data_IF_481522458282
#
_entry.id   IF_481522458282
#
_cell.length_a   1.000
_cell.length_b   1.000
_cell.length_c   1.000
_cell.angle_alpha   90.00
_cell.angle_beta   90.00
_cell.angle_gamma   90.00
#
_symmetry.space_group_name_H-M   'P 1'
#
loop_
_entity.id
_entity.type
_entity.pdbx_description
1 polymer ?
#
# COMPACT_ATOMS: atom_id res chain seq x y z
N UNK A 1 -17.25 7.56 1.49
CA UNK A 1 -15.82 7.65 1.36
C UNK A 1 -15.47 8.15 0.51
N UNK A 2 -14.65 9.43 0.99
CA UNK A 2 -14.23 11.42 0.38
C UNK A 2 -13.17 11.15 -0.39
N UNK A 3 -12.88 12.26 -1.34
CA UNK A 3 -11.41 11.82 -2.23
C UNK A 3 -10.32 12.08 -1.11
N UNK A 4 -9.55 11.56 -1.73
CA UNK A 4 -8.36 10.95 -0.59
C UNK A 4 -8.44 9.55 0.10
N UNK A 5 -9.45 9.16 0.55
CA UNK A 5 -9.82 8.08 1.41
C UNK A 5 -9.10 6.95 0.79
N UNK A 6 -8.18 6.23 1.80
CA UNK A 6 -7.48 4.74 1.53
C UNK A 6 -8.51 3.63 2.23
N UNK A 7 -8.50 3.06 1.58
CA UNK A 7 -9.30 1.29 1.71
C UNK A 7 -8.15 0.54 1.39
N UNK A 8 -8.19 -0.20 2.83
CA UNK A 8 -7.44 -1.50 2.73
C UNK A 8 -8.15 -2.60 3.25
N UNK A 9 -8.10 -3.49 2.25
CA UNK A 9 -8.52 -5.70 2.52
C UNK A 9 -7.30 -5.90 2.54
N UNK A 10 -7.43 -6.64 3.49
CA UNK A 10 -6.05 -7.74 3.23
C UNK A 10 -6.69 -9.10 4.22
N UNK A 11 -5.75 -10.17 4.38
CA UNK A 11 -6.21 -11.36 4.84
C UNK A 11 -5.54 -10.76 6.22
N UNK A 12 -5.75 -12.14 7.11
CA UNK A 12 -5.25 -12.06 8.29
C UNK A 12 -3.52 -12.19 8.85
N UNK A 13 -3.00 -12.81 7.71
CA UNK A 13 -1.27 -12.88 7.28
C UNK A 13 -0.83 -11.17 7.84
N UNK A 14 -1.96 -10.23 7.23
CA UNK A 14 -1.36 -8.86 7.29
C UNK A 14 -1.72 -8.35 9.05
N UNK A 15 -2.62 -8.49 9.46
CA UNK A 15 -3.23 -7.89 10.71
C UNK A 15 -2.76 -8.53 12.12
N UNK A 16 -2.29 -10.51 11.91
CA UNK A 16 -1.38 -10.53 12.57
C UNK A 16 -0.15 -10.19 13.13
N UNK A 17 0.62 -9.38 11.99
CA UNK A 17 1.71 -9.13 12.00
C UNK A 17 2.02 -7.67 12.11
N UNK A 18 1.60 -6.68 11.57
CA UNK A 18 1.31 -5.21 11.48
C UNK A 18 -0.06 -4.82 12.64
N UNK A 19 0.66 -4.32 13.48
CA UNK A 19 -0.84 -3.00 13.81
C UNK A 19 -1.10 -2.06 13.16
N UNK A 20 -2.34 -1.31 13.96
CA UNK A 20 -3.09 -0.40 13.01
C UNK A 20 -2.13 0.97 12.90
N UNK A 21 -1.50 0.99 13.64
CA UNK A 21 -0.05 2.56 14.02
C UNK A 21 1.27 2.25 12.43
N UNK A 22 1.55 1.01 12.35
CA UNK A 22 2.11 0.52 11.48
C UNK A 22 1.91 0.58 10.33
N UNK A 23 0.83 0.25 10.02
CA UNK A 23 -0.31 0.53 8.80
C UNK A 23 -0.33 1.98 8.47
N UNK A 24 -1.02 2.36 9.61
CA UNK A 24 -0.66 4.04 9.28
C UNK A 24 0.45 4.54 8.73
N UNK A 25 1.24 4.30 9.07
CA UNK A 25 2.65 5.09 9.21
C UNK A 25 3.40 4.87 7.79
N UNK A 26 2.94 3.78 7.83
CA UNK A 26 3.19 2.78 5.59
C UNK A 26 2.48 3.71 5.31
N UNK A 27 1.56 3.93 4.72
CA UNK A 27 -0.14 4.91 4.19
C UNK A 27 0.59 6.46 4.33
N UNK A 28 0.82 6.83 5.32
CA UNK A 28 1.11 8.09 5.41
C UNK A 28 2.65 8.31 4.89
N UNK A 29 3.62 7.50 5.08
CA UNK A 29 4.90 7.74 4.48
C UNK A 29 4.72 8.16 3.02
N UNK A 30 4.34 6.85 2.67
CA UNK A 30 4.27 6.41 0.72
C UNK A 30 3.23 7.91 0.39
N UNK A 31 2.36 7.72 1.11
CA UNK A 31 1.22 8.82 0.46
C UNK A 31 1.84 10.80 0.46
N UNK A 32 2.53 10.93 1.36
CA UNK A 32 3.41 12.26 1.51
C UNK A 32 4.98 12.01 0.46
N UNK A 33 5.52 10.76 0.54
CA UNK A 33 6.53 10.69 -0.76
C UNK A 33 6.06 10.63 -1.71
N UNK A 34 4.99 10.18 -2.34
CA UNK A 34 4.62 10.48 -3.85
C UNK A 34 3.65 11.21 -3.76
N UNK A 35 3.99 12.61 -3.13
CA UNK A 35 3.27 14.27 -3.54
C UNK A 35 1.50 13.80 -3.28
N UNK A 36 0.79 12.55 -2.99
CA UNK A 36 -0.13 12.20 -3.22
C UNK A 36 -0.91 13.04 -1.57
N UNK A 37 -0.54 13.35 -0.94
CA UNK A 37 -0.57 13.99 0.32
C UNK A 37 0.39 14.93 0.32
N UNK A 38 -0.28 15.63 0.78
CA UNK A 38 0.88 17.09 1.56
C UNK A 38 0.64 17.45 3.06
N UNK A 39 2.04 17.62 3.80
CA UNK A 39 1.65 18.05 5.22
C UNK A 39 1.69 19.42 5.25
N UNK A 40 0.95 19.36 6.09
CA UNK A 40 0.50 21.28 6.42
C UNK A 40 0.93 21.38 8.24
N UNK A 41 0.96 22.32 8.11
CA UNK A 41 1.47 23.22 9.63
C UNK A 41 0.27 22.21 10.50
N UNK A 42 -1.02 22.09 10.69
CA UNK A 42 -1.67 21.30 11.02
C UNK A 42 -2.35 19.81 10.73
N UNK A 43 -1.22 19.20 9.61
CA UNK A 43 -1.54 17.33 9.71
C UNK A 43 -1.47 17.11 8.11
N UNK A 44 -2.46 16.22 7.56
CA UNK A 44 -1.67 15.87 6.11
C UNK A 44 -3.44 16.29 5.49
N UNK A 45 -2.90 16.61 3.79
CA UNK A 45 -4.33 16.97 3.59
C UNK A 45 -4.10 16.31 1.86
N UNK A 46 -5.12 16.08 1.40
CA UNK A 46 -4.92 16.09 0.07
C UNK A 46 -4.15 16.47 -1.37
N UNK A 47 -3.78 15.62 -1.91
CA UNK A 47 -2.85 16.80 -3.63
C UNK A 47 -3.75 16.87 -4.04
N UNK A 48 -4.10 17.74 -5.12
CA UNK A 48 -4.78 17.91 -6.71
C UNK A 48 -3.98 16.88 -7.27
N UNK A 49 -2.68 16.25 -6.96
CA UNK A 49 -1.96 15.34 -8.06
C UNK A 49 -2.72 13.73 -7.49
N UNK A 50 -3.28 13.64 -6.73
CA UNK A 50 -3.98 12.52 -6.45
C UNK A 50 -4.54 11.44 -7.44
N UNK A 51 -5.10 12.36 -8.28
CA UNK A 51 -5.71 11.92 -9.18
C UNK A 51 -4.71 11.32 -10.64
N UNK A 52 -3.98 11.85 -10.93
CA UNK A 52 -3.14 11.87 -12.28
C UNK A 52 -2.03 10.66 -11.33
N UNK A 53 -1.53 10.51 -9.88
CA UNK A 53 -0.61 9.08 -9.40
C UNK A 53 -1.75 7.75 -9.32
N UNK A 54 -3.12 8.27 -9.25
CA UNK A 54 -3.76 6.72 -8.61
C UNK A 54 -4.08 6.19 -10.41
N UNK A 55 -3.66 7.12 -11.51
CA UNK A 55 -3.97 6.17 -12.67
C UNK A 55 -2.95 5.54 -13.26
N UNK A 56 -3.23 4.21 -13.85
CA UNK A 56 -1.84 3.45 -14.78
C UNK A 56 -0.93 4.17 -15.14
N UNK A 57 0.59 4.12 -14.75
CA UNK A 57 1.52 5.05 -15.13
C UNK A 57 1.49 6.60 -14.79
N UNK A 58 1.07 6.64 -13.46
CA UNK A 58 0.71 7.92 -13.15
C UNK A 58 2.26 7.98 -12.03
N UNK A 59 2.94 7.48 -11.83
CA UNK A 59 3.91 6.92 -10.39
C UNK A 59 5.48 7.11 -11.55
N UNK A 60 5.19 7.16 -13.03
CA UNK A 60 6.34 6.54 -13.44
C UNK A 60 7.54 7.56 -13.69
N UNK A 61 7.43 9.20 -13.08
CA UNK A 61 8.16 9.99 -13.07
C UNK A 61 8.79 10.11 -11.49
N UNK A 62 7.93 9.86 -10.32
CA UNK A 62 8.08 9.85 -9.32
C UNK A 62 8.60 8.70 -8.47
N UNK A 63 9.15 7.35 -9.09
CA UNK A 63 9.97 6.06 -9.29
C UNK A 63 11.08 6.21 -9.43
N UNK A 64 12.31 5.62 -9.21
CA UNK A 64 13.41 5.16 -10.02
C UNK A 64 12.92 4.11 -10.39
N UNK A 65 12.67 3.81 -11.74
CA UNK A 65 12.56 2.66 -12.71
C UNK A 65 13.80 1.71 -12.37
N UNK A 66 13.56 0.66 -11.81
CA UNK A 66 13.87 -0.78 -11.53
C UNK A 66 15.27 -0.76 -12.80
N UNK A 67 16.09 0.12 -13.15
CA UNK A 67 17.64 -0.10 -13.95
C UNK A 67 17.33 -2.21 -13.84
N UNK A 68 17.12 -2.40 -14.54
CA UNK A 68 17.40 -4.01 -13.79
C UNK A 68 16.17 -5.23 -14.59
N UNK A 69 15.30 -5.15 -15.47
CA UNK A 69 14.76 -6.17 -16.31
C UNK A 69 14.39 -5.16 -17.87
N UNK A 70 15.76 -6.06 -19.09
CA UNK A 70 15.14 -5.81 -20.48
C UNK A 70 14.72 -7.16 -20.69
N UNK A 71 13.20 -7.13 -20.35
CA UNK A 71 12.20 -8.32 -20.67
C UNK A 71 11.93 -7.47 -22.13
N UNK A 72 12.48 -8.19 -23.21
CA UNK A 72 12.82 -8.64 -24.73
C UNK A 72 11.48 -7.44 -25.18
N UNK A 73 11.68 -6.96 -25.55
CA UNK A 73 10.82 -6.07 -26.83
C UNK A 73 10.79 -7.29 -27.97
N UNK A 74 10.09 -8.08 -27.93
CA UNK A 74 10.01 -9.05 -29.63
C UNK A 74 8.52 -8.11 -29.80
N UNK A 75 8.96 -7.71 -31.13
CA UNK A 75 8.05 -7.03 -31.96
C UNK A 75 6.86 -7.08 -32.26
N UNK A 76 6.26 -8.69 -32.27
CA UNK A 76 5.54 -9.31 -32.96
C UNK A 76 4.03 -9.83 -31.81
N UNK A 77 3.80 -9.45 -31.16
CA UNK A 77 2.32 -9.60 -30.42
C UNK A 77 2.26 -8.41 -29.08
N UNK A 78 1.37 -7.36 -29.94
CA UNK A 78 1.31 -6.59 -28.85
C UNK A 78 -0.06 -6.58 -29.35
N UNK A 79 -0.95 -7.01 -28.72
CA UNK A 79 -2.27 -7.37 -27.74
C UNK A 79 -1.42 -6.77 -26.40
N UNK A 80 -1.94 -5.18 -26.69
CA UNK A 80 -1.77 -4.15 -25.09
C UNK A 80 -2.60 -5.26 -24.17
N UNK A 81 -2.29 -5.66 -23.03
CA UNK A 81 -2.67 -6.02 -21.51
C UNK A 81 -2.91 -4.54 -21.32
N UNK A 82 -4.14 -4.22 -20.04
CA UNK A 82 -4.16 -2.93 -19.89
C UNK A 82 -3.06 -2.28 -19.14
N UNK A 83 -1.98 -1.21 -20.25
CA UNK A 83 -1.32 -0.43 -19.34
C UNK A 83 -0.27 -0.85 -17.77
N UNK A 84 0.14 -1.36 -18.76
CA UNK A 84 1.69 -2.00 -17.25
C UNK A 84 2.54 -0.68 -16.47
N UNK A 85 1.44 -0.07 -16.49
CA UNK A 85 2.09 1.22 -15.33
C UNK A 85 2.12 1.07 -13.82
N UNK A 86 3.08 1.14 -13.01
CA UNK A 86 2.80 1.51 -11.62
C UNK A 86 2.18 2.34 -11.63
N UNK A 87 0.95 2.34 -10.49
CA UNK A 87 0.25 2.92 -9.54
C UNK A 87 0.40 3.43 -8.19
N UNK A 88 -0.06 4.09 -7.63
CA UNK A 88 0.23 4.61 -6.26
C UNK A 88 -0.89 3.31 -5.58
N UNK A 89 -1.85 2.72 -5.65
CA UNK A 89 -2.64 1.73 -5.31
C UNK A 89 -1.08 0.61 -4.83
N UNK A 90 -0.88 0.29 -6.28
CA UNK A 90 0.08 -1.04 -6.22
C UNK A 90 1.43 -0.82 -5.41
N UNK A 91 1.95 0.55 -5.26
CA UNK A 91 3.21 1.10 -3.99
C UNK A 91 2.56 0.76 -3.01
N UNK A 92 1.67 1.45 -2.57
CA UNK A 92 1.18 1.08 -1.00
C UNK A 92 0.57 -0.59 -1.32
N UNK A 93 0.00 -1.06 -1.59
CA UNK A 93 -0.61 -2.60 -1.37
C UNK A 93 0.93 -3.67 -1.07
N UNK A 94 1.98 -3.14 -2.20
CA UNK A 94 3.18 -3.98 -1.86
C UNK A 94 4.38 -3.89 -0.51
N UNK A 95 3.80 -2.13 -0.07
CA UNK A 95 4.58 -1.85 1.10
C UNK A 95 4.18 -2.56 2.33
N UNK A 96 2.96 -2.50 2.40
CA UNK A 96 2.41 -2.75 3.02
C UNK A 96 2.17 -4.57 3.59
N UNK A 97 2.19 -5.31 2.20
CA UNK A 97 2.38 -6.88 1.88
C UNK A 97 3.75 -7.11 1.83
N UNK A 98 4.89 -6.38 1.56
CA UNK A 98 5.90 -6.81 2.24
C UNK A 98 6.24 -6.09 3.71
N UNK A 99 6.26 -5.52 3.98
CA UNK A 99 6.40 -4.97 5.75
C UNK A 99 5.48 -5.71 6.21
N UNK A 100 4.42 -6.47 6.23
CA UNK A 100 4.01 -8.02 6.88
C UNK A 100 4.69 -8.96 6.75
N UNK A 101 5.11 -9.57 5.40
CA UNK A 101 5.98 -10.43 5.15
C UNK A 101 7.51 -10.02 6.05
N UNK A 102 7.88 -9.06 6.31
CA UNK A 102 9.41 -8.94 6.94
C UNK A 102 8.82 -9.43 8.82
N UNK A 103 7.99 -9.08 8.94
CA UNK A 103 7.43 -9.22 10.48
C UNK A 103 6.86 -10.65 10.76
N UNK A 104 6.57 -11.04 9.42
CA UNK A 104 5.63 -12.55 10.19
C UNK A 104 6.57 -13.52 9.91
N UNK A 105 8.24 -13.48 9.94
CA UNK A 105 9.30 -14.29 9.64
C UNK A 105 10.14 -13.73 10.94
N UNK A 106 9.82 -12.61 11.73
CA UNK A 106 10.82 -11.59 12.28
C UNK A 106 10.60 -12.37 13.50
N UNK A 107 10.72 -13.44 14.04
CA UNK A 107 11.00 -13.85 14.99
C UNK A 107 11.50 -13.39 16.83
N UNK A 108 11.72 -12.09 16.68
CA UNK A 108 12.46 -11.59 17.37
C UNK A 108 10.78 -10.37 17.79
N UNK A 109 10.52 -10.11 17.16
CA UNK A 109 8.91 -8.81 17.11
C UNK A 109 8.10 -9.44 17.50
N UNK A 110 7.24 -9.73 18.40
CA UNK A 110 6.30 -10.03 18.69
C UNK A 110 4.72 -9.01 18.29
N UNK A 111 4.20 -9.73 17.07
CA UNK A 111 3.17 -8.59 16.52
C UNK A 111 2.20 -8.83 17.05
N UNK A 112 0.73 -8.54 16.86
CA UNK A 112 -0.75 -8.41 16.97
C UNK A 112 -1.30 -10.12 17.45
N UNK A 113 -0.28 -10.97 16.89
CA UNK A 113 -0.99 -12.15 16.89
C UNK A 113 -0.47 -13.01 18.02
N UNK A 114 1.17 -12.65 17.95
CA UNK A 114 1.87 -12.96 19.45
C UNK A 114 1.34 -12.45 20.86
N UNK A 115 0.99 -11.39 20.77
CA UNK A 115 0.55 -10.83 21.69
C UNK A 115 -0.75 -11.47 22.38
N UNK A 116 -1.34 -11.19 21.50
CA UNK A 116 -2.97 -11.89 21.92
C UNK A 116 -2.95 -13.23 22.05
N UNK A 117 -2.02 -14.41 21.81
CA UNK A 117 -1.79 -15.75 22.14
C UNK A 117 -1.29 -15.90 23.44
N UNK A 118 -0.01 -14.85 23.82
CA UNK A 118 0.55 -14.54 25.08
C UNK A 118 -0.74 -14.00 26.42
N UNK A 119 -1.50 -13.61 25.65
CA UNK A 119 -2.38 -12.97 26.92
C UNK A 119 -2.99 -14.45 27.06
N UNK A 120 -3.70 -14.69 26.28
CA UNK A 120 -5.19 -16.20 26.55
C UNK A 120 -4.54 -17.46 26.45
N UNK A 121 -2.94 -17.67 26.25
CA UNK A 121 -2.67 -18.64 25.89
C UNK A 121 -1.22 -18.61 26.50
N UNK A 122 -1.27 -18.03 28.27
CA UNK A 122 -0.14 -17.78 28.78
C UNK A 122 1.22 -18.46 28.81
N UNK A 123 0.67 -19.57 28.87
CA UNK A 123 1.36 -21.45 28.79
C UNK A 123 2.37 -21.76 27.72
N UNK A 124 1.63 -21.00 26.48
CA UNK A 124 2.46 -21.55 25.02
C UNK A 124 3.36 -21.22 24.64
N UNK A 125 3.54 -19.71 25.20
CA UNK A 125 5.23 -19.32 25.14
C UNK A 125 5.11 -18.51 23.85
N UNK A 126 4.14 -18.13 22.64
CA UNK A 126 4.60 -17.96 21.63
C UNK A 126 5.23 -16.92 21.16
N UNK A 127 6.05 -16.59 20.87
CA UNK A 127 6.43 -15.31 20.32
C UNK A 127 7.06 -15.07 18.47
N UNK A 128 7.37 -13.37 18.36
CA UNK A 128 7.12 -13.81 16.94
C UNK A 128 6.47 -13.09 16.05
N UNK A 129 6.60 -12.87 14.81
CA UNK A 129 5.72 -12.95 13.71
C UNK A 129 5.07 -14.47 13.31
N UNK A 130 3.61 -14.25 13.01
CA UNK A 130 2.96 -15.58 12.57
C UNK A 130 2.85 -15.49 10.92
N UNK A 131 3.75 -16.90 10.66
CA UNK A 131 4.21 -16.99 9.29
C UNK A 131 2.71 -17.25 8.15
N UNK A 132 2.27 -16.82 7.32
CA UNK A 132 0.78 -16.54 6.95
C UNK A 132 0.50 -16.42 5.38
N UNK A 133 -0.26 -17.09 4.63
CA UNK A 133 -0.26 -16.24 3.49
C UNK A 133 -1.01 -14.82 3.48
N UNK A 134 -0.29 -13.97 2.54
CA UNK A 134 -0.41 -11.97 2.62
C UNK A 134 -0.82 -11.90 1.34
N UNK A 135 -2.16 -11.15 1.55
CA UNK A 135 -2.73 -10.42 0.50
C UNK A 135 -3.12 -8.75 0.90
N UNK A 136 -2.77 -8.16 -0.13
CA UNK A 136 -3.53 -7.18 -0.01
C UNK A 136 -4.41 -6.12 -1.25
N UNK A 137 -5.50 -5.75 -1.07
CA UNK A 137 -5.94 -4.95 -1.74
C UNK A 137 -6.02 -3.40 -1.34
N UNK A 138 -5.72 -2.73 -1.94
CA UNK A 138 -5.93 -1.15 -1.79
C UNK A 138 -6.73 -0.16 -2.93
N UNK A 139 -7.89 0.56 -2.29
CA UNK A 139 -8.66 1.04 -3.19
C UNK A 139 -7.77 2.82 -2.55
N UNK A 140 -7.90 3.79 -3.76
CA UNK A 140 -8.27 5.02 -3.26
C UNK A 140 -9.63 5.68 -4.27
N UNK A 141 -10.18 6.60 -3.06
CA UNK A 141 -11.16 6.83 -3.35
C UNK A 141 -10.50 8.48 -4.36
N UNK A 142 -11.28 8.24 -5.52
CA UNK A 142 -10.97 9.66 -6.68
C UNK A 142 -12.24 10.18 -6.78
N UNK A 143 -12.14 11.79 -6.67
CA UNK A 143 -13.35 12.40 -7.26
C UNK A 143 -13.23 12.81 -8.67
N UNK A 144 -14.47 12.30 -9.24
CA UNK A 144 -15.09 12.96 -10.77
C UNK A 144 -15.48 13.94 -10.66
N UNK A 145 -14.47 15.05 -10.46
CA UNK A 145 -15.15 16.49 -10.40
C UNK A 145 -15.43 16.70 -12.36
N UNK A 146 -16.36 16.30 -12.88
CA UNK A 146 -17.05 16.71 -14.18
C UNK A 146 -16.68 18.28 -13.55
N UNK A 147 -16.17 19.09 -14.56
CA UNK A 147 -16.66 20.20 -14.14
C UNK A 147 -18.08 20.62 -14.52
N UNK A 148 -18.82 20.90 -13.31
CA UNK A 148 -20.56 21.80 -13.09
C UNK A 148 -20.22 22.95 -13.01
N UNK A 149 -19.62 23.15 -14.47
CA UNK A 149 -19.73 24.88 -14.86
C UNK A 149 -20.29 24.85 -16.03
N UNK A 150 -21.88 24.85 -16.66
CA UNK A 150 -22.88 25.32 -16.98
C UNK A 150 -24.26 25.00 -16.41
N UNK A 151 -24.13 25.96 -16.18
CA UNK A 151 -25.53 26.17 -16.32
C UNK A 151 -26.11 27.92 -15.03
#
# INVERSE_FOLDING_TARGET
MQHGDVLIIATDGVFDNLNNQDILKLITSRMVMTGAWTATESGVGVSENLRALAAPGGLADALPTPSGSPLSKDPANTESGPEDGVTLQSVLAATIAGEAKIASVDYRRDGPFAKEAQRYHPGDYYRGGKVDDICVVVVIAVEDSVAANEA
#
